data_IF_026129323947
#
_entry.id   IF_026129323947
#
_cell.length_a   1.000
_cell.length_b   1.000
_cell.length_c   1.000
_cell.angle_alpha   90.00
_cell.angle_beta   90.00
_cell.angle_gamma   90.00
#
_symmetry.space_group_name_H-M   'P 1'
#
loop_
_entity.id
_entity.type
_entity.pdbx_description
1 polymer ?
#
# COMPACT_ATOMS: atom_id res chain seq x y z
N UNK A 1 8.41 -2.13 14.47
CA UNK A 1 7.22 -3.54 13.77
C UNK A 1 6.38 -3.27 12.75
N UNK A 2 6.61 -4.54 11.93
CA UNK A 2 5.50 -4.27 11.21
C UNK A 2 4.31 -5.59 10.51
N UNK A 3 3.22 -5.08 10.49
CA UNK A 3 2.50 -6.24 11.01
C UNK A 3 1.55 -6.62 9.26
N UNK A 4 1.79 -8.22 8.46
CA UNK A 4 1.33 -8.09 7.36
C UNK A 4 0.22 -9.13 7.71
N UNK A 5 -1.30 -8.87 6.98
CA UNK A 5 -2.15 -9.71 6.87
C UNK A 5 -2.45 -9.89 5.61
N UNK A 6 -3.29 -11.22 5.21
CA UNK A 6 -3.52 -11.40 3.90
C UNK A 6 -4.72 -12.41 3.99
N UNK A 7 -5.43 -12.05 2.85
CA UNK A 7 -6.67 -13.37 2.56
C UNK A 7 -6.40 -14.50 2.70
N UNK A 8 -5.43 -14.97 2.52
CA UNK A 8 -5.77 -16.49 2.64
C UNK A 8 -4.78 -17.08 3.60
N UNK A 9 -5.11 -17.79 4.43
CA UNK A 9 -4.21 -18.17 5.84
C UNK A 9 -3.72 -19.15 5.75
N UNK A 10 -3.69 -19.88 4.88
CA UNK A 10 -2.97 -21.71 4.46
C UNK A 10 -1.69 -20.55 3.85
N UNK A 11 -1.49 -19.42 3.02
CA UNK A 11 -0.24 -19.17 2.32
C UNK A 11 0.12 -18.12 3.61
N UNK A 12 -0.64 -17.19 4.61
CA UNK A 12 0.15 -16.71 5.72
C UNK A 12 0.60 -17.48 7.15
N UNK A 13 -0.19 -19.15 6.93
CA UNK A 13 0.75 -19.96 7.78
C UNK A 13 2.26 -20.30 7.44
N UNK A 14 1.86 -20.88 5.81
CA UNK A 14 3.09 -21.33 5.01
C UNK A 14 4.49 -19.73 5.27
N UNK A 15 4.14 -19.02 5.34
CA UNK A 15 5.07 -17.83 5.31
C UNK A 15 5.61 -17.53 6.64
N UNK A 16 4.53 -17.75 7.57
CA UNK A 16 4.84 -17.68 9.19
C UNK A 16 5.96 -18.65 9.24
N UNK A 17 6.00 -20.05 8.90
CA UNK A 17 6.35 -21.15 9.16
C UNK A 17 8.02 -20.86 8.43
N UNK A 18 8.34 -20.82 7.18
CA UNK A 18 9.27 -20.50 6.40
C UNK A 18 9.60 -19.11 5.91
N UNK A 19 9.10 -18.14 6.90
CA UNK A 19 9.92 -16.17 6.94
C UNK A 19 10.14 -16.18 5.95
N UNK A 20 9.29 -16.71 4.78
CA UNK A 20 9.51 -16.77 3.23
C UNK A 20 8.68 -16.02 2.67
N UNK A 21 8.30 -15.37 1.00
CA UNK A 21 7.29 -15.33 0.35
C UNK A 21 7.70 -16.36 -0.93
N UNK A 22 7.88 -17.33 -0.63
CA UNK A 22 8.46 -18.12 -1.97
C UNK A 22 7.44 -18.06 -3.17
N UNK A 23 6.57 -18.23 -2.80
CA UNK A 23 5.38 -17.71 -4.24
C UNK A 23 5.59 -17.12 -5.02
N UNK A 24 6.14 -15.66 -4.38
CA UNK A 24 6.01 -14.49 -5.40
C UNK A 24 7.22 -13.44 -5.17
N UNK A 25 8.42 -13.63 -4.07
CA UNK A 25 9.79 -13.43 -3.66
C UNK A 25 10.08 -14.39 -3.17
N UNK A 26 11.10 -15.59 -4.37
CA UNK A 26 11.58 -16.08 -3.48
C UNK A 26 13.35 -15.71 -3.18
N UNK A 27 14.06 -16.43 -2.45
CA UNK A 27 15.04 -16.27 -2.47
C UNK A 27 15.12 -14.98 -1.23
N UNK A 28 14.09 -14.18 -0.30
CA UNK A 28 13.87 -13.13 0.28
C UNK A 28 13.54 -13.61 1.63
N UNK A 29 14.40 -13.47 2.48
CA UNK A 29 13.71 -13.77 3.69
C UNK A 29 13.49 -12.41 4.67
N UNK A 30 11.81 -12.87 5.42
CA UNK A 30 11.17 -11.96 5.93
C UNK A 30 12.42 -11.37 7.52
N UNK A 31 12.62 -10.10 7.30
CA UNK A 31 13.14 -9.39 8.34
C UNK A 31 12.54 -9.38 9.83
N UNK A 32 12.91 -9.76 11.38
CA UNK A 32 12.48 -9.97 12.75
C UNK A 32 11.25 -9.56 12.68
N UNK A 33 11.50 -7.98 12.51
CA UNK A 33 10.28 -6.70 12.60
C UNK A 33 9.10 -6.80 11.64
N UNK A 34 9.07 -7.99 10.71
CA UNK A 34 8.08 -8.30 10.02
C UNK A 34 7.26 -9.50 10.88
N UNK A 35 6.03 -9.19 11.32
CA UNK A 35 4.48 -9.96 12.23
C UNK A 35 3.84 -10.68 10.95
N UNK A 36 3.47 -11.71 11.05
CA UNK A 36 2.25 -12.06 9.91
C UNK A 36 1.30 -12.14 10.34
N UNK A 37 0.41 -11.83 10.32
CA UNK A 37 -0.84 -12.29 11.38
C UNK A 37 -2.07 -12.67 10.56
N UNK A 38 -3.12 -13.75 10.95
CA UNK A 38 -4.21 -14.42 10.34
C UNK A 38 -5.33 -13.63 10.42
N UNK A 39 -5.26 -12.78 11.87
CA UNK A 39 -6.44 -12.31 12.68
C UNK A 39 -6.56 -10.88 11.76
N UNK A 40 -7.01 -10.16 10.97
CA UNK A 40 -7.40 -8.66 10.29
C UNK A 40 -7.34 -7.57 12.11
N UNK A 41 -8.15 -8.11 12.66
CA UNK A 41 -8.42 -6.98 14.01
C UNK A 41 -7.28 -6.91 14.15
N UNK A 42 -6.26 -8.02 14.76
CA UNK A 42 -5.03 -7.93 15.79
C UNK A 42 -4.04 -7.17 14.83
N UNK A 43 -4.06 -7.57 13.60
CA UNK A 43 -3.15 -6.76 13.25
C UNK A 43 -3.15 -5.17 12.75
N UNK A 44 -4.37 -4.58 12.80
CA UNK A 44 -4.88 -3.27 12.94
C UNK A 44 -4.87 -2.38 13.94
N UNK A 45 -4.86 -3.59 15.18
CA UNK A 45 -5.31 -3.66 16.30
C UNK A 45 -3.27 -2.75 17.04
N UNK A 46 -1.96 -3.52 16.21
CA UNK A 46 -1.28 -3.31 16.44
C UNK A 46 -0.68 -1.90 16.08
N UNK A 47 -1.49 -1.43 14.92
CA UNK A 47 -0.81 -0.27 13.98
C UNK A 47 -1.62 0.89 13.79
N UNK A 48 -0.65 2.12 13.75
CA UNK A 48 -1.43 3.42 13.51
C UNK A 48 -1.22 3.63 12.07
N UNK A 49 -0.49 3.44 11.07
CA UNK A 49 -0.32 3.44 9.56
C UNK A 49 -0.59 2.23 9.10
N UNK A 50 -2.02 1.83 7.89
CA UNK A 50 -2.45 1.03 7.65
C UNK A 50 -2.18 0.80 6.00
N UNK A 51 -1.29 0.08 5.53
CA UNK A 51 -0.80 0.53 4.00
C UNK A 51 -1.90 -0.84 3.74
N UNK A 52 -2.27 -0.49 2.44
CA UNK A 52 -3.20 -1.44 1.12
C UNK A 52 -2.78 -1.72 0.13
N UNK A 53 -2.34 -3.04 -0.17
CA UNK A 53 -1.15 -3.14 -1.28
C UNK A 53 -2.14 -4.49 -2.00
N UNK A 54 -3.30 -4.47 -2.60
CA UNK A 54 -4.46 -5.22 -3.08
C UNK A 54 -4.13 -4.58 -4.64
N UNK A 55 -4.96 -5.80 -5.59
CA UNK A 55 -5.48 -5.22 -6.76
C UNK A 55 -6.78 -4.50 -6.73
N UNK A 56 -6.59 -3.45 -7.75
CA UNK A 56 -8.26 -2.64 -7.35
C UNK A 56 -9.48 -3.12 -7.33
N UNK A 57 -9.74 -4.43 -7.58
CA UNK A 57 -10.82 -4.68 -7.89
C UNK A 57 -11.36 -5.49 -6.35
N UNK A 58 -9.76 -5.71 -5.40
CA UNK A 58 -10.45 -6.06 -4.52
C UNK A 58 -10.28 -4.36 -2.94
N UNK A 59 -10.20 -3.84 -3.73
CA UNK A 59 -9.96 -2.72 -2.54
C UNK A 59 -10.96 -2.28 -2.14
N UNK A 60 -12.17 -1.91 -2.44
CA UNK A 60 -13.48 -1.61 -2.05
C UNK A 60 -13.89 -3.37 -0.69
N UNK A 61 -13.72 -3.88 -1.16
CA UNK A 61 -13.79 -4.89 -0.17
C UNK A 61 -13.24 -5.38 1.19
N UNK A 62 -11.54 -4.62 1.08
CA UNK A 62 -11.05 -4.67 1.73
C UNK A 62 -11.08 -3.28 2.93
N UNK A 63 -11.96 -2.16 1.98
CA UNK A 63 -12.15 -1.05 3.31
C UNK A 63 -13.01 -1.63 3.80
N UNK A 64 -14.36 -2.20 3.55
CA UNK A 64 -15.33 -2.41 4.03
C UNK A 64 -14.82 -3.64 4.98
N UNK A 65 -14.03 -4.81 5.05
CA UNK A 65 -13.08 -5.56 6.25
C UNK A 65 -13.08 -4.85 7.53
N UNK A 66 -12.14 -3.27 7.20
CA UNK A 66 -11.39 -2.94 7.75
C UNK A 66 -12.26 -1.72 8.37
N UNK A 67 -13.01 -1.10 8.11
CA UNK A 67 -14.05 -0.02 8.55
C UNK A 67 -14.41 -0.50 9.76
N UNK A 68 -15.02 -1.77 10.23
CA UNK A 68 -15.57 -2.06 11.67
C UNK A 68 -14.39 -1.79 12.62
N UNK A 69 -13.04 -1.95 12.54
CA UNK A 69 -11.85 -2.12 13.44
C UNK A 69 -11.13 -1.03 13.32
N UNK A 70 -11.27 0.34 12.72
CA UNK A 70 -10.85 1.31 12.68
C UNK A 70 -10.82 2.21 13.84
N UNK A 71 -9.76 2.90 14.27
CA UNK A 71 -9.84 3.98 15.29
C UNK A 71 -9.33 5.04 14.50
N UNK A 72 -9.50 5.93 15.94
CA UNK A 72 -9.32 7.64 15.72
C UNK A 72 -8.12 8.30 15.37
N UNK A 73 -7.64 7.48 15.37
CA UNK A 73 -5.78 8.06 14.94
C UNK A 73 -5.22 6.62 14.03
N UNK A 74 -5.73 5.75 13.63
CA UNK A 74 -5.44 5.11 12.06
C UNK A 74 -5.15 6.24 11.15
N UNK A 75 -4.55 5.85 10.09
CA UNK A 75 -3.76 6.92 9.39
C UNK A 75 -3.88 5.93 8.03
N UNK A 76 -4.73 5.75 6.69
CA UNK A 76 -5.12 5.03 5.61
C UNK A 76 -4.00 5.20 4.32
N UNK A 77 -2.84 4.09 3.73
CA UNK A 77 -2.54 4.56 2.74
C UNK A 77 -2.67 3.60 1.89
N UNK A 78 -2.05 3.43 0.32
CA UNK A 78 -2.38 2.83 -0.67
C UNK A 78 -1.65 2.83 -1.55
N UNK A 79 -1.08 1.42 -1.73
CA UNK A 79 -0.10 1.76 -2.74
C UNK A 79 -0.88 0.94 -4.16
N UNK A 80 -1.75 0.48 -4.12
CA UNK A 80 -2.92 -0.06 -5.30
C UNK A 80 -2.87 0.65 -6.69
N UNK A 81 -2.89 0.20 -7.45
CA UNK A 81 -3.00 0.87 -8.92
C UNK A 81 -3.95 0.77 -9.40
N UNK A 82 -4.78 1.68 -10.33
CA UNK A 82 -5.59 1.50 -11.01
C UNK A 82 -7.12 2.63 -10.54
N UNK A 83 -8.15 2.51 -11.14
CA UNK A 83 -9.84 3.07 -10.88
C UNK A 83 -10.06 1.66 -10.38
N UNK A 84 -11.87 1.68 -9.69
CA UNK A 84 -12.18 0.98 -9.02
C UNK A 84 -12.93 0.45 -10.49
N UNK A 85 -12.96 -0.82 -10.70
CA UNK A 85 -13.52 -1.57 -11.40
C UNK A 85 -14.86 -1.29 -12.60
N UNK A 86 -15.35 -1.37 -11.35
CA UNK A 86 -17.10 -1.10 -11.93
C UNK A 86 -17.30 0.17 -12.09
N UNK A 87 -16.59 0.85 -11.75
CA UNK A 87 -17.35 2.64 -11.83
C UNK A 87 -16.50 3.42 -12.66
N UNK A 88 -15.36 3.22 -12.91
CA UNK A 88 -14.13 3.73 -13.26
C UNK A 88 -13.38 5.13 -11.73
N UNK A 89 -13.98 5.26 -11.02
CA UNK A 89 -13.85 6.39 -9.86
C UNK A 89 -12.40 6.20 -9.36
N UNK A 90 -11.91 6.72 -9.02
CA UNK A 90 -10.17 6.90 -8.34
C UNK A 90 -10.64 6.43 -6.77
N UNK A 91 -9.14 5.69 -6.16
CA UNK A 91 -9.56 4.87 -5.53
C UNK A 91 -10.12 5.69 -4.06
N UNK A 92 -9.32 7.01 -4.15
CA UNK A 92 -10.11 7.66 -3.46
C UNK A 92 -11.22 8.05 -3.08
N UNK A 93 -12.33 8.50 -3.79
CA UNK A 93 -13.61 8.04 -3.87
C UNK A 93 -14.11 7.22 -3.08
N UNK A 94 -13.51 5.94 -3.64
CA UNK A 94 -14.22 4.99 -3.18
C UNK A 94 -13.45 4.86 -0.99
N UNK A 95 -12.70 5.17 -1.15
CA UNK A 95 -11.94 5.65 0.45
C UNK A 95 -13.05 6.50 1.12
N UNK A 96 -13.86 7.74 0.26
CA UNK A 96 -14.35 8.86 1.06
C UNK A 96 -15.85 8.33 1.08
N UNK A 97 -16.24 7.55 0.15
CA UNK A 97 -17.47 6.91 0.06
C UNK A 97 -17.78 6.04 1.14
N UNK A 98 -16.67 4.69 1.48
CA UNK A 98 -16.64 3.45 2.40
C UNK A 98 -16.00 4.13 3.80
N UNK A 99 -15.21 5.35 4.00
CA UNK A 99 -14.62 5.23 5.78
C UNK A 99 -14.82 6.78 5.71
N UNK A 100 -15.46 7.53 4.87
CA UNK A 100 -15.53 9.09 4.77
C UNK A 100 -14.19 9.79 5.35
N UNK A 101 -14.56 10.87 5.08
CA UNK A 101 -13.40 12.24 5.24
C UNK A 101 -12.68 12.22 6.27
N UNK A 102 -12.71 11.93 7.60
CA UNK A 102 -12.49 12.07 8.43
C UNK A 102 -11.05 11.65 8.75
N UNK A 103 -10.47 10.23 8.21
CA UNK A 103 -9.30 9.79 8.57
C UNK A 103 -8.23 9.96 7.21
N UNK A 104 -7.30 10.53 7.97
CA UNK A 104 -5.66 10.50 6.68
C UNK A 104 -5.59 9.81 6.11
N UNK A 105 -5.43 10.40 4.62
CA UNK A 105 -5.37 9.64 3.53
C UNK A 105 -4.23 9.90 2.82
N UNK A 106 -3.34 8.79 2.31
CA UNK A 106 -2.43 9.19 1.54
C UNK A 106 -2.05 7.91 0.35
N UNK A 107 -1.65 8.20 -0.75
CA UNK A 107 -1.46 7.48 -1.60
C UNK A 107 0.20 6.86 -2.22
N UNK A 108 0.33 6.28 -2.43
CA UNK A 108 2.26 5.82 -2.60
C UNK A 108 1.69 5.06 -4.05
N UNK A 109 2.65 6.20 -5.17
CA UNK A 109 2.72 5.58 -6.71
C UNK A 109 4.13 5.78 -7.17
N UNK A 110 4.45 4.56 -8.21
CA UNK A 110 5.74 4.73 -8.65
C UNK A 110 6.13 3.24 -9.01
N UNK A 111 7.54 3.80 -10.22
CA UNK A 111 8.34 2.50 -11.06
C UNK A 111 8.41 1.09 -9.63
N UNK A 112 7.75 0.68 -9.01
CA UNK A 112 8.03 -0.12 -7.86
C UNK A 112 7.68 -1.38 -8.28
N UNK A 113 9.03 -2.20 -8.54
CA UNK A 113 8.75 -3.75 -8.94
C UNK A 113 9.03 -4.43 -7.55
N UNK A 114 8.36 -5.34 -6.90
CA UNK A 114 8.44 -6.10 -5.81
C UNK A 114 9.79 -6.68 -5.53
N UNK A 115 10.20 -7.78 -6.76
CA UNK A 115 11.53 -8.42 -6.43
C UNK A 115 13.03 -7.16 -6.63
N UNK A 116 12.52 -5.81 -7.37
CA UNK A 116 13.84 -5.15 -7.13
C UNK A 116 14.19 -4.36 -5.70
N UNK A 117 13.06 -3.55 -5.20
CA UNK A 117 12.54 -3.26 -4.08
C UNK A 117 13.16 -4.24 -2.86
N UNK A 118 12.56 -5.45 -2.53
CA UNK A 118 13.33 -7.03 -2.10
C UNK A 118 14.55 -6.81 -1.97
N UNK A 119 14.99 -6.66 -2.87
CA UNK A 119 16.59 -6.77 -3.32
C UNK A 119 17.16 -5.65 -2.71
N UNK A 120 16.59 -4.86 -2.34
CA UNK A 120 17.43 -3.36 -1.95
C UNK A 120 17.91 -2.38 -3.21
N UNK A 121 17.44 -2.74 -4.22
CA UNK A 121 18.06 -1.87 -5.48
C UNK A 121 16.74 -0.18 -5.77
N UNK A 122 17.66 1.02 -5.79
CA UNK A 122 17.33 2.05 -5.57
C UNK A 122 16.15 2.26 -6.48
N UNK A 123 15.00 2.75 -5.25
CA UNK A 123 13.52 2.72 -5.89
C UNK A 123 13.36 3.99 -5.54
N UNK A 124 12.64 5.02 -6.65
CA UNK A 124 11.63 6.32 -6.03
C UNK A 124 9.85 6.13 -6.23
N UNK A 125 9.49 6.74 -5.05
CA UNK A 125 8.20 6.45 -4.99
C UNK A 125 7.53 7.96 -4.41
N UNK A 126 6.37 8.42 -5.08
CA UNK A 126 5.93 9.19 -5.06
C UNK A 126 4.45 9.04 -3.41
N UNK A 127 4.91 10.06 -2.64
CA UNK A 127 3.94 9.69 -1.66
C UNK A 127 2.70 10.86 -1.56
N UNK A 128 1.71 11.01 -2.08
CA UNK A 128 0.45 11.93 -2.13
C UNK A 128 -0.08 12.16 -0.78
N UNK A 129 -0.52 12.87 -0.59
CA UNK A 129 -1.65 13.79 0.42
C UNK A 129 -2.17 15.24 0.59
N UNK A 130 -3.49 14.91 0.57
CA UNK A 130 -3.72 16.61 1.07
C UNK A 130 -3.54 17.18 3.00
N UNK A 131 -3.13 16.21 3.17
CA UNK A 131 -2.91 16.12 4.77
C UNK A 131 -0.81 16.42 4.84
N UNK A 132 -0.59 17.31 4.88
CA UNK A 132 1.51 17.61 4.50
C UNK A 132 1.69 16.97 5.63
N UNK A 133 1.53 16.99 7.17
CA UNK A 133 1.97 16.36 8.00
C UNK A 133 2.00 15.27 8.16
N UNK A 134 0.88 14.48 7.81
CA UNK A 134 1.23 13.50 7.64
C UNK A 134 1.77 12.32 6.66
N UNK A 135 1.94 13.36 5.54
CA UNK A 135 2.66 12.87 4.14
C UNK A 135 4.39 12.85 4.92
N UNK A 136 4.21 13.96 5.59
CA UNK A 136 6.05 14.41 6.07
C UNK A 136 6.22 13.23 7.43
N UNK A 137 5.69 13.09 8.04
CA UNK A 137 5.77 11.77 8.75
C UNK A 137 5.78 10.44 8.38
N UNK A 138 5.05 10.02 7.59
CA UNK A 138 5.01 8.92 7.27
C UNK A 138 6.13 8.46 6.03
N UNK A 139 6.46 9.49 5.70
CA UNK A 139 8.04 9.77 4.88
C UNK A 139 8.82 9.53 5.18
N UNK A 140 9.06 10.47 6.45
CA UNK A 140 10.13 9.95 7.46
C UNK A 140 10.59 8.83 8.27
N UNK A 141 9.45 7.95 7.82
CA UNK A 141 9.12 6.30 8.39
C UNK A 141 9.83 5.02 7.42
N UNK A 142 9.35 5.64 5.96
CA UNK A 142 9.76 5.13 4.75
C UNK A 142 11.01 5.05 4.36
N UNK A 143 11.44 6.85 4.27
CA UNK A 143 12.30 6.92 3.84
C UNK A 143 14.11 6.32 3.90
N UNK A 144 14.52 5.67 3.12
CA UNK A 144 15.73 5.10 2.97
C UNK A 144 16.58 5.65 2.15
N UNK A 145 17.54 7.11 2.56
CA UNK A 145 18.18 7.40 1.54
C UNK A 145 19.00 7.23 0.71
N UNK A 146 19.75 6.01 1.15
CA UNK A 146 20.36 5.03 0.25
C UNK A 146 19.35 4.77 -1.40
N UNK A 147 18.54 3.75 -1.07
CA UNK A 147 17.64 2.52 -1.55
C UNK A 147 16.13 2.64 -1.75
N UNK A 148 15.45 3.43 -1.23
CA UNK A 148 14.11 4.08 -0.86
C UNK A 148 14.07 5.44 -0.58
N UNK A 149 13.76 5.87 -2.01
CA UNK A 149 13.52 7.32 -1.80
C UNK A 149 12.21 8.37 -1.91
N UNK A 150 11.71 8.75 -1.15
CA UNK A 150 10.34 9.19 -1.04
C UNK A 150 9.70 10.44 -1.17
N UNK A 151 9.22 10.76 -2.29
CA UNK A 151 8.91 12.27 -2.70
C UNK A 151 7.96 12.62 -2.12
N UNK A 152 7.56 13.60 -1.56
CA UNK A 152 6.20 14.38 -1.26
C UNK A 152 5.44 15.04 -1.94
N UNK A 153 4.12 15.00 -2.51
CA UNK A 153 3.11 15.92 -3.11
C UNK A 153 1.95 15.72 -2.53
N UNK A 154 1.14 16.47 -3.14
CA UNK A 154 -0.13 17.22 -3.04
C UNK A 154 -1.41 17.11 -3.68
N UNK A 155 -0.97 16.79 -4.82
CA UNK A 155 -1.69 16.23 -6.42
C UNK A 155 -1.61 14.60 -5.89
N UNK A 156 -3.11 14.41 -5.15
CA UNK A 156 -3.00 13.09 -4.86
C UNK A 156 -3.88 12.32 -6.23
N UNK A 157 -4.65 13.05 -7.50
CA UNK A 157 -5.31 12.81 -8.37
C UNK A 157 -3.97 12.27 -9.29
N UNK A 158 -3.27 13.16 -10.02
CA UNK A 158 -2.05 13.38 -10.92
C UNK A 158 -1.81 12.02 -10.38
N UNK A 159 -1.27 11.57 -9.39
CA UNK A 159 -0.31 10.59 -8.74
C UNK A 159 -1.33 9.20 -9.08
N UNK A 160 -2.24 9.14 -8.88
CA UNK A 160 -3.68 7.74 -8.85
C UNK A 160 -3.67 8.09 -10.72
N UNK A 161 -3.89 8.67 -11.03
CA UNK A 161 -3.92 8.57 -12.51
C UNK A 161 -2.63 8.37 -13.37
N UNK A 162 -1.94 8.66 -13.07
CA UNK A 162 -0.55 8.41 -13.47
C UNK A 162 0.12 6.82 -13.18
N UNK A 163 -0.45 6.21 -11.86
CA UNK A 163 -0.18 5.13 -11.71
C UNK A 163 -1.38 4.16 -12.15
N UNK A 164 -2.51 5.09 -12.90
CA UNK A 164 -3.47 3.75 -13.15
C UNK A 164 -3.02 3.43 -14.37
N UNK A 165 -2.36 4.91 -15.66
CA UNK A 165 -2.47 4.86 -16.96
C UNK A 165 -1.32 4.50 -17.53
N UNK A 166 0.14 4.40 -16.73
CA UNK A 166 1.39 4.38 -16.96
C UNK A 166 1.73 2.72 -17.99
N UNK A 167 0.91 1.91 -17.87
CA UNK A 167 1.33 0.79 -18.46
C UNK A 167 0.51 0.88 -19.90
N UNK A 168 -0.16 1.66 -19.84
CA UNK A 168 -0.77 2.22 -21.34
C UNK A 168 0.03 2.91 -22.09
N UNK A 169 0.76 3.97 -21.54
CA UNK A 169 1.11 5.42 -21.96
C UNK A 169 2.79 4.31 -22.39
N UNK A 170 3.16 3.03 -21.59
CA UNK A 170 4.34 2.82 -21.53
C UNK A 170 4.48 1.51 -23.11
N UNK A 171 3.05 1.12 -23.30
CA UNK A 171 2.91 0.12 -24.44
C UNK A 171 2.68 1.02 -25.49
N UNK A 172 1.89 2.02 -25.52
CA UNK A 172 1.97 2.69 -27.24
C UNK A 172 3.08 3.84 -27.12
N UNK A 173 3.85 3.48 -26.13
CA UNK A 173 5.34 4.44 -26.48
C UNK A 173 6.26 3.66 -27.25
N UNK A 174 6.15 2.20 -26.98
CA UNK A 174 6.84 0.93 -27.66
C UNK A 174 6.21 0.55 -28.74
N UNK A 175 5.40 1.27 -29.23
CA UNK A 175 4.91 0.91 -30.99
C UNK A 175 5.69 1.89 -31.58
#
# INVERSE_FOLDING_TARGET
PTYLWGHNPEHIHQMQQERQNRRFLPDIEFPESLHLELDLKTALDQAKDILIVVPSHAFGEILSKIRPHLKPDHRLIWATKGLERNTGRLLQEVVEETLGKAIPTAVLSGPTFAKELAQGLPTAITLASCNEKFALEFQARIHCSQHFRVYVNQDMIGVQLGGAIKNVIAIGAGI
#
